data_IF_169081935465
#
_entry.id   IF_169081935465
#
_cell.length_a   1.000
_cell.length_b   1.000
_cell.length_c   1.000
_cell.angle_alpha   90.00
_cell.angle_beta   90.00
_cell.angle_gamma   90.00
#
_symmetry.space_group_name_H-M   'P 1'
#
loop_
_entity.id
_entity.type
_entity.pdbx_description
1 polymer ?
#
# COMPACT_ATOMS: atom_id res chain seq x y z
N UNK A 1 -18.52 -12.14 0.45
CA UNK A 1 -18.30 -10.46 0.96
C UNK A 1 -18.53 -9.71 -0.69
N UNK A 2 -18.68 -8.50 -0.51
CA UNK A 2 -19.81 -8.55 -1.82
C UNK A 2 -18.08 -7.60 -2.68
N UNK A 3 -18.42 -8.39 -3.79
CA UNK A 3 -17.32 -7.57 -5.16
C UNK A 3 -18.14 -6.56 -5.93
N UNK A 4 -17.77 -5.71 -6.01
CA UNK A 4 -17.94 -4.33 -7.21
C UNK A 4 -18.31 -5.32 -8.40
N UNK A 5 -19.64 -4.99 -8.90
CA UNK A 5 -19.63 -5.46 -10.56
C UNK A 5 -19.56 -4.36 -10.94
N UNK A 6 -18.39 -4.46 -12.08
CA UNK A 6 -17.97 -3.83 -13.18
C UNK A 6 -18.43 -3.83 -14.61
N UNK A 7 -18.87 -2.77 -15.25
CA UNK A 7 -19.40 -2.96 -17.02
C UNK A 7 -17.68 -3.03 -17.25
N UNK A 8 -17.99 -3.91 -18.98
CA UNK A 8 -16.58 -3.67 -19.52
C UNK A 8 -15.67 -2.64 -19.63
N UNK A 9 -16.57 -1.39 -19.55
CA UNK A 9 -15.57 0.13 -20.03
C UNK A 9 -15.06 0.53 -18.14
N UNK A 10 -15.53 0.35 -17.04
CA UNK A 10 -15.18 0.24 -15.89
C UNK A 10 -14.01 -0.40 -15.13
N UNK A 11 -14.00 -1.85 -16.06
CA UNK A 11 -13.03 -3.06 -15.67
C UNK A 11 -11.67 -2.30 -16.93
N UNK A 12 -11.95 -1.90 -17.98
CA UNK A 12 -10.97 -1.23 -18.96
C UNK A 12 -10.56 -0.26 -18.33
N UNK A 13 -11.00 0.55 -17.42
CA UNK A 13 -10.35 1.79 -17.04
C UNK A 13 -9.24 1.31 -16.13
N UNK A 14 -9.83 -0.14 -14.87
CA UNK A 14 -9.36 -0.52 -13.76
C UNK A 14 -8.19 -0.79 -14.23
N UNK A 15 -8.06 -1.64 -15.38
CA UNK A 15 -6.85 -2.24 -15.80
C UNK A 15 -5.82 -1.55 -16.37
N UNK A 16 -6.52 -0.60 -17.01
CA UNK A 16 -5.44 0.31 -17.69
C UNK A 16 -4.79 0.71 -16.17
N UNK A 17 -5.43 1.30 -15.38
CA UNK A 17 -4.99 1.82 -14.10
C UNK A 17 -3.50 1.28 -13.67
N UNK A 18 -4.20 -0.06 -13.05
CA UNK A 18 -3.26 -0.86 -12.52
C UNK A 18 -2.19 -1.46 -13.72
N UNK A 19 -2.10 -1.29 -14.83
CA UNK A 19 -0.99 -1.54 -16.00
C UNK A 19 0.24 -0.21 -15.64
N UNK A 20 -0.36 0.76 -15.74
CA UNK A 20 0.06 2.25 -15.46
C UNK A 20 0.77 2.50 -14.30
N UNK A 21 0.18 2.01 -12.86
CA UNK A 21 0.97 1.29 -11.82
C UNK A 21 2.20 0.76 -11.41
N UNK A 22 2.05 -0.29 -12.57
CA UNK A 22 3.14 -0.93 -12.53
C UNK A 22 4.05 -1.08 -13.42
N UNK A 23 3.64 -0.43 -14.50
CA UNK A 23 4.74 0.38 -15.21
C UNK A 23 5.45 1.47 -14.79
N UNK A 24 5.15 1.89 -13.96
CA UNK A 24 5.49 3.28 -13.25
C UNK A 24 6.60 3.27 -12.23
N UNK A 25 6.46 1.40 -11.56
CA UNK A 25 7.23 0.73 -10.39
C UNK A 25 8.46 0.81 -11.16
N UNK A 26 7.94 -0.09 -12.77
CA UNK A 26 9.27 -1.21 -13.32
C UNK A 26 10.02 0.18 -14.11
N UNK A 27 9.47 1.42 -13.92
CA UNK A 27 10.19 2.32 -14.61
C UNK A 27 11.47 2.81 -13.27
N UNK A 28 11.00 2.78 -12.59
CA UNK A 28 11.63 3.54 -10.89
C UNK A 28 12.65 2.16 -10.84
N UNK A 29 12.07 1.08 -10.66
CA UNK A 29 13.72 -0.04 -10.55
C UNK A 29 14.65 -0.33 -11.87
N UNK A 30 14.26 0.35 -12.77
CA UNK A 30 15.03 0.36 -14.09
C UNK A 30 15.78 1.70 -13.97
N UNK A 31 15.04 2.45 -13.78
CA UNK A 31 16.07 3.85 -14.35
C UNK A 31 16.85 4.36 -13.02
N UNK A 32 16.26 4.60 -11.37
CA UNK A 32 16.89 4.17 -10.33
C UNK A 32 17.23 5.18 -10.02
N UNK A 33 16.31 6.63 -9.85
CA UNK A 33 16.23 7.97 -9.85
C UNK A 33 16.68 8.00 -8.41
N UNK A 34 18.11 9.39 -8.39
CA UNK A 34 18.87 9.27 -6.55
C UNK A 34 18.13 10.76 -6.22
N UNK A 35 17.39 11.69 -6.94
CA UNK A 35 17.25 12.73 -6.70
C UNK A 35 15.27 13.19 -6.25
N UNK A 36 15.26 12.41 -5.06
CA UNK A 36 14.05 12.35 -3.93
C UNK A 36 14.11 13.72 -3.04
N UNK A 37 14.51 14.80 -3.31
CA UNK A 37 14.13 15.73 -1.96
C UNK A 37 12.97 16.49 -2.11
N UNK A 38 12.22 16.28 -3.68
CA UNK A 38 11.47 16.83 -4.28
C UNK A 38 10.79 16.22 -5.26
N UNK A 39 8.91 15.85 -5.25
CA UNK A 39 8.20 14.84 -6.25
C UNK A 39 8.42 15.77 -7.61
N UNK A 40 8.86 17.19 -7.78
CA UNK A 40 9.04 17.76 -8.71
C UNK A 40 10.42 18.34 -8.97
N UNK A 41 11.17 17.90 -8.22
CA UNK A 41 12.99 18.19 -8.71
C UNK A 41 13.53 17.62 -9.61
N UNK A 42 13.02 16.85 -10.46
CA UNK A 42 13.45 16.17 -11.62
C UNK A 42 12.13 15.47 -12.41
N UNK A 43 13.29 15.48 -13.79
CA UNK A 43 12.41 14.61 -15.31
C UNK A 43 11.57 12.92 -14.16
N UNK A 44 12.47 12.56 -13.75
CA UNK A 44 12.45 11.13 -12.96
C UNK A 44 11.22 11.36 -12.14
N UNK A 45 11.37 12.08 -11.07
CA UNK A 45 10.38 12.15 -10.32
C UNK A 45 8.95 12.62 -10.57
N UNK A 46 8.90 13.41 -11.82
CA UNK A 46 7.58 13.65 -12.58
C UNK A 46 7.08 12.91 -13.25
N UNK A 47 8.01 12.16 -13.67
CA UNK A 47 7.57 10.76 -14.67
C UNK A 47 6.90 9.56 -13.90
N UNK A 48 7.61 9.64 -12.44
CA UNK A 48 6.98 8.91 -11.19
C UNK A 48 5.63 9.66 -10.50
N UNK A 49 5.44 10.87 -10.70
CA UNK A 49 4.46 11.31 -9.83
C UNK A 49 3.21 11.19 -10.73
N UNK A 50 3.33 11.90 -12.24
CA UNK A 50 2.25 11.62 -13.36
C UNK A 50 1.72 10.37 -13.66
N UNK A 51 2.74 9.35 -13.61
CA UNK A 51 2.66 7.79 -13.92
C UNK A 51 1.70 7.56 -12.75
N UNK A 52 2.05 7.23 -11.48
CA UNK A 52 1.08 7.36 -10.33
C UNK A 52 -0.24 8.16 -9.83
N UNK A 53 -0.68 9.56 -10.47
CA UNK A 53 -1.32 10.54 -10.43
C UNK A 53 -2.70 9.82 -11.83
N UNK A 54 -2.20 9.44 -13.11
CA UNK A 54 -2.41 8.84 -14.06
C UNK A 54 -2.89 7.52 -13.20
N UNK A 55 -2.19 6.73 -13.00
CA UNK A 55 -2.82 5.35 -12.56
C UNK A 55 -3.93 5.21 -11.28
N UNK A 56 -3.64 6.48 -10.41
CA UNK A 56 -4.80 6.60 -9.53
C UNK A 56 -5.98 7.53 -9.74
N UNK A 57 -6.26 7.85 -10.68
CA UNK A 57 -7.10 8.71 -11.67
C UNK A 57 -7.82 7.30 -12.09
N UNK A 58 -7.51 6.90 -12.61
CA UNK A 58 -8.29 5.65 -13.36
C UNK A 58 -8.70 4.86 -12.65
N UNK A 59 -7.72 4.04 -11.64
CA UNK A 59 -8.37 3.05 -10.58
C UNK A 59 -9.34 4.01 -9.92
N UNK A 60 -9.53 5.45 -9.59
CA UNK A 60 -10.66 5.64 -9.01
C UNK A 60 -12.17 5.86 -9.98
N UNK A 61 -12.06 6.23 -11.26
CA UNK A 61 -12.67 6.56 -12.57
C UNK A 61 -13.12 5.53 -12.67
N UNK A 62 -12.91 4.05 -12.57
CA UNK A 62 -13.38 2.56 -12.46
C UNK A 62 -14.18 2.37 -11.54
N UNK A 63 -13.28 2.54 -10.38
CA UNK A 63 -14.06 1.51 -8.81
C UNK A 63 -15.21 2.79 -7.99
N UNK A 64 -14.95 4.00 -7.95
CA UNK A 64 -15.75 5.20 -7.56
C UNK A 64 -17.24 4.95 -8.04
N UNK A 65 -17.36 4.78 -9.14
CA UNK A 65 -18.93 4.98 -9.72
C UNK A 65 -19.45 3.35 -9.70
N UNK A 66 -18.96 2.26 -8.84
CA UNK A 66 -19.68 0.92 -8.00
C UNK A 66 -19.52 0.71 -6.78
N UNK A 67 -19.45 2.00 -6.22
CA UNK A 67 -19.39 2.42 -5.04
C UNK A 67 -20.82 2.91 -4.19
N UNK A 68 -21.32 2.54 -2.97
CA UNK A 68 -22.21 3.50 -2.46
C UNK A 68 -21.31 4.48 -2.04
N UNK A 69 -21.96 5.67 -1.86
CA UNK A 69 -21.38 6.81 -1.25
C UNK A 69 -21.08 6.95 -0.05
N UNK A 70 -21.57 6.39 0.79
CA UNK A 70 -20.68 5.69 2.23
C UNK A 70 -19.36 5.70 2.31
N UNK A 71 -18.98 4.31 1.68
CA UNK A 71 -17.97 3.85 1.44
C UNK A 71 -16.72 4.71 0.70
N UNK A 72 -16.80 5.44 -0.37
CA UNK A 72 -16.58 6.78 -1.00
C UNK A 72 -16.25 7.69 0.44
N UNK A 73 -16.97 8.08 1.31
CA UNK A 73 -16.93 8.66 2.44
C UNK A 73 -15.86 8.20 3.22
N UNK A 74 -15.35 7.05 3.59
CA UNK A 74 -14.37 6.53 4.09
C UNK A 74 -13.25 6.35 3.49
N UNK A 75 -12.96 6.56 2.40
CA UNK A 75 -11.41 7.03 1.49
C UNK A 75 -10.55 7.94 2.03
N UNK A 76 -10.88 9.21 1.74
CA UNK A 76 -10.38 10.24 2.53
C UNK A 76 -9.76 9.84 3.68
N UNK A 77 -11.16 9.58 4.96
CA UNK A 77 -10.54 8.63 6.18
C UNK A 77 -9.50 7.65 6.41
N UNK A 78 -9.37 7.06 5.20
CA UNK A 78 -8.79 5.84 5.13
C UNK A 78 -7.16 6.25 4.44
N UNK A 79 -7.20 7.39 4.07
CA UNK A 79 -5.85 8.17 3.53
C UNK A 79 -5.16 8.98 5.04
N UNK A 80 -5.87 9.98 5.54
CA UNK A 80 -5.92 10.18 6.95
C UNK A 80 -5.24 9.13 7.80
N UNK A 81 -5.93 8.42 7.75
CA UNK A 81 -5.27 7.28 8.85
C UNK A 81 -4.13 6.73 8.15
N UNK A 82 -3.62 6.24 7.09
CA UNK A 82 -2.18 5.80 6.70
C UNK A 82 -1.39 6.84 6.83
N UNK A 83 -1.62 8.16 6.08
CA UNK A 83 -0.80 9.29 6.71
C UNK A 83 0.21 9.42 8.13
N UNK A 84 -1.00 9.50 9.48
CA UNK A 84 -0.61 10.11 10.37
C UNK A 84 -0.23 8.71 10.98
N UNK A 85 -0.60 7.66 11.24
CA UNK A 85 0.17 6.51 11.65
C UNK A 85 1.38 6.08 10.93
N UNK A 86 1.50 6.39 9.45
CA UNK A 86 2.64 6.05 9.16
C UNK A 86 3.70 7.25 9.25
N UNK A 87 3.35 8.94 9.43
CA UNK A 87 4.07 9.36 9.98
C UNK A 87 4.79 9.54 12.03
N UNK A 88 3.78 9.00 12.49
CA UNK A 88 4.11 8.66 13.64
C UNK A 88 4.91 7.43 13.90
N UNK A 89 4.72 6.13 13.02
CA UNK A 89 5.52 5.53 13.29
C UNK A 89 7.18 5.36 12.48
N UNK A 90 7.20 6.35 11.17
CA UNK A 90 8.21 6.41 10.31
C UNK A 90 8.97 7.77 11.36
N UNK A 91 8.66 8.25 12.32
CA UNK A 91 9.42 9.13 13.08
C UNK A 91 9.64 8.52 14.71
N UNK A 92 9.27 7.55 15.01
CA UNK A 92 9.82 7.01 16.52
C UNK A 92 10.56 6.52 15.92
N UNK A 93 11.26 5.80 15.10
CA UNK A 93 11.95 4.77 14.51
C UNK A 93 11.83 3.11 14.73
N UNK A 94 10.59 2.89 15.11
CA UNK A 94 10.40 1.56 14.89
C UNK A 94 10.79 1.01 13.41
N UNK A 95 10.87 -0.26 13.14
CA UNK A 95 11.38 -0.84 12.15
C UNK A 95 9.91 -1.28 11.66
N UNK A 96 8.71 -0.91 11.43
CA UNK A 96 7.86 -1.20 10.85
C UNK A 96 7.12 0.20 9.94
N UNK A 97 6.10 -0.17 9.39
CA UNK A 97 5.35 0.96 9.09
C UNK A 97 3.79 1.31 9.34
N UNK A 98 3.42 0.35 9.81
CA UNK A 98 1.76 0.61 10.02
C UNK A 98 1.12 1.34 9.14
N UNK A 99 1.26 1.75 7.58
CA UNK A 99 0.60 2.75 6.79
C UNK A 99 -0.39 2.46 6.21
N UNK A 100 -0.68 1.12 6.22
CA UNK A 100 -2.01 0.31 4.97
C UNK A 100 -3.03 0.09 6.32
N UNK A 101 -3.44 0.50 7.11
CA UNK A 101 -4.50 0.01 8.08
C UNK A 101 -6.03 0.79 7.31
N UNK A 102 -5.67 2.16 7.21
CA UNK A 102 -7.17 2.65 6.31
C UNK A 102 -7.14 2.20 4.76
N UNK A 103 -5.93 1.47 3.94
CA UNK A 103 -6.08 0.95 2.86
C UNK A 103 -6.70 -0.65 3.12
N UNK A 104 -5.68 -1.54 3.61
CA UNK A 104 -7.09 -2.80 4.50
C UNK A 104 -7.88 -2.83 4.62
N UNK A 105 -8.04 -1.98 5.36
CA UNK A 105 -9.82 -1.38 5.96
C UNK A 105 -10.84 -1.26 4.94
N UNK A 106 -10.39 -0.56 3.76
CA UNK A 106 -11.40 0.15 2.56
C UNK A 106 -11.62 -1.60 1.24
N UNK A 107 -10.43 -2.41 1.65
CA UNK A 107 -10.17 -3.29 0.85
C UNK A 107 -10.87 -4.76 1.60
N UNK A 108 -11.30 -4.23 2.58
CA UNK A 108 -12.16 -5.16 3.53
C UNK A 108 -13.48 -4.99 3.28
N UNK A 109 -13.99 -3.78 3.59
CA UNK A 109 -15.14 -3.10 3.22
C UNK A 109 -15.90 -3.41 1.92
N UNK A 110 -15.26 -2.92 0.91
CA UNK A 110 -15.40 -2.49 -0.61
C UNK A 110 -14.66 -3.63 -1.73
N UNK A 111 -13.82 -4.55 -1.09
CA UNK A 111 -12.95 -5.63 -1.65
C UNK A 111 -11.54 -4.91 -2.87
N UNK A 112 -11.19 -5.78 -3.01
CA UNK A 112 -9.79 -5.87 -3.85
C UNK A 112 -9.61 -4.02 -4.81
N UNK A 113 -10.39 -4.05 -5.65
CA UNK A 113 -10.42 -3.01 -6.59
C UNK A 113 -10.46 -2.05 -5.97
N UNK A 114 -10.93 -1.81 -4.76
CA UNK A 114 -11.38 -0.04 -4.19
C UNK A 114 -10.00 -0.24 -2.84
N UNK A 115 -9.48 -2.02 -2.87
CA UNK A 115 -8.32 -1.52 -1.86
C UNK A 115 -7.19 -1.00 -2.73
N UNK A 116 -7.15 -1.73 -3.88
CA UNK A 116 -5.93 -0.90 -4.75
C UNK A 116 -5.90 0.63 -5.39
N UNK A 117 -7.16 0.91 -5.61
CA UNK A 117 -7.48 2.67 -5.58
C UNK A 117 -6.97 3.22 -4.57
N UNK A 118 -7.14 2.60 -3.54
CA UNK A 118 -6.89 3.26 -1.89
C UNK A 118 -5.66 3.65 -1.50
N UNK A 119 -4.68 2.19 -1.89
CA UNK A 119 -3.31 2.04 -1.67
C UNK A 119 -2.39 3.06 -2.59
N UNK A 120 -3.46 2.98 -3.86
CA UNK A 120 -2.23 3.62 -4.81
C UNK A 120 -2.42 5.60 -4.57
N UNK A 121 -3.75 6.06 -4.30
CA UNK A 121 -3.96 7.05 -4.06
C UNK A 121 -3.07 7.64 -2.38
N UNK A 122 -3.31 7.13 -1.75
CA UNK A 122 -2.89 6.71 -0.43
C UNK A 122 -1.30 7.60 -0.58
N UNK A 123 -0.31 6.60 -1.37
CA UNK A 123 0.93 6.93 -1.70
C UNK A 123 0.85 8.51 -2.34
N UNK A 124 0.31 8.30 -3.42
CA UNK A 124 0.34 9.19 -4.13
C UNK A 124 0.32 10.93 -2.89
N UNK A 125 -0.94 10.86 -2.29
CA UNK A 125 -1.62 11.86 -1.36
C UNK A 125 -0.38 12.32 -0.36
N UNK A 126 0.13 11.37 0.22
CA UNK A 126 1.44 11.08 1.08
C UNK A 126 2.60 11.60 0.81
N UNK A 127 3.07 11.05 -0.90
CA UNK A 127 4.07 11.55 -1.65
C UNK A 127 4.32 13.01 -1.90
N UNK A 128 3.34 13.53 -1.84
CA UNK A 128 3.24 15.02 -2.32
C UNK A 128 3.44 15.75 -0.72
N UNK A 129 3.24 15.54 0.22
CA UNK A 129 3.68 15.85 1.55
C UNK A 129 5.23 15.42 2.09
N UNK A 130 5.33 14.04 1.95
CA UNK A 130 6.64 13.32 2.34
C UNK A 130 7.22 12.61 0.78
N UNK A 131 8.06 13.22 0.02
CA UNK A 131 8.42 13.16 -1.55
C UNK A 131 8.38 11.24 -1.22
N UNK A 132 9.49 10.84 -0.03
CA UNK A 132 9.60 9.57 0.14
C UNK A 132 8.68 8.18 0.30
N UNK A 133 7.59 8.72 -0.02
CA UNK A 133 6.60 7.94 0.38
C UNK A 133 5.96 7.73 -1.46
N UNK A 134 6.26 8.13 -2.40
CA UNK A 134 5.55 8.01 -3.52
C UNK A 134 6.51 7.22 -4.57
N UNK A 135 7.38 6.25 -4.51
CA UNK A 135 7.96 5.20 -4.91
C UNK A 135 7.33 3.78 -4.55
N UNK A 136 7.05 3.93 -3.12
CA UNK A 136 5.60 2.69 -2.83
C UNK A 136 4.91 3.16 -3.13
N UNK A 137 3.88 3.40 -4.05
CA UNK A 137 2.37 3.67 -4.34
C UNK A 137 2.30 2.35 -5.01
N UNK A 138 2.82 1.28 -6.04
CA UNK A 138 2.67 0.44 -6.39
C UNK A 138 2.94 -0.96 -5.04
N UNK A 139 3.46 -0.77 -4.12
CA UNK A 139 3.72 -1.53 -3.09
C UNK A 139 2.05 -1.42 -2.17
N UNK A 140 1.59 -0.37 -2.26
CA UNK A 140 0.30 0.14 -1.52
C UNK A 140 -0.75 -0.33 -2.30
N UNK A 141 -0.49 -0.20 -3.85
CA UNK A 141 -1.78 -0.63 -4.36
C UNK A 141 -1.62 -2.48 -4.50
N UNK A 142 -0.61 -3.23 -4.23
CA UNK A 142 -0.59 -4.17 -3.92
C UNK A 142 -1.50 -4.49 -2.97
N UNK A 143 -0.65 -4.42 -1.95
CA UNK A 143 -0.99 -4.28 -0.44
C UNK A 143 -2.67 -4.33 -0.41
N UNK A 144 -3.23 -3.47 -1.17
CA UNK A 144 -4.50 -2.66 -1.20
C UNK A 144 -5.43 -4.28 -1.99
N UNK A 145 -5.38 -4.75 -3.11
CA UNK A 145 -5.58 -5.28 -3.45
C UNK A 145 -5.76 -6.85 -3.10
N UNK A 146 -4.44 -7.63 -2.73
CA UNK A 146 -4.02 -8.51 -2.30
C UNK A 146 -4.79 -8.79 -0.71
N UNK A 147 -4.90 -7.80 0.26
CA UNK A 147 -5.25 -8.06 1.09
C UNK A 147 -7.11 -8.08 0.81
N UNK A 148 -7.72 -7.44 -0.19
CA UNK A 148 -9.19 -7.36 -0.02
C UNK A 148 -9.49 -9.07 -0.64
N UNK A 149 -8.70 -9.46 -1.94
CA UNK A 149 -8.54 -10.61 -2.54
C UNK A 149 -8.65 -11.43 -1.48
N UNK A 150 -6.98 -11.69 -0.91
CA UNK A 150 -7.05 -13.19 0.18
C UNK A 150 -8.67 -12.64 1.88
N UNK A 151 -9.21 -11.48 1.86
CA UNK A 151 -10.21 -11.53 2.36
C UNK A 151 -11.56 -11.93 2.40
N UNK A 152 -12.17 -11.87 0.95
CA UNK A 152 -12.74 -12.36 0.13
C UNK A 152 -12.67 -14.05 0.00
N UNK A 153 -11.10 -14.62 -0.04
CA UNK A 153 -11.12 -16.14 0.42
C UNK A 153 -11.21 -16.37 1.75
N UNK A 154 -11.97 -15.45 2.37
CA UNK A 154 -11.65 -15.62 4.23
C UNK A 154 -10.45 -15.91 5.60
N UNK A 155 -9.88 -14.52 4.58
CA UNK A 155 -8.37 -14.49 5.97
C UNK A 155 -8.95 -13.83 6.85
N UNK A 156 -10.35 -13.21 7.33
CA UNK A 156 -10.72 -12.76 8.12
C UNK A 156 -11.82 -13.88 9.16
N UNK A 157 -11.48 -15.10 8.61
CA UNK A 157 -12.45 -15.96 9.80
C UNK A 157 -11.54 -16.44 10.48
N UNK A 158 -10.29 -16.61 11.16
CA UNK A 158 -10.00 -17.09 12.27
C UNK A 158 -8.73 -16.17 12.51
N UNK A 159 -8.62 -15.93 13.79
CA UNK A 159 -7.34 -14.88 14.15
C UNK A 159 -5.74 -15.55 13.60
N UNK A 160 -5.52 -16.92 13.35
CA UNK A 160 -4.83 -17.10 13.04
C UNK A 160 -4.28 -17.01 11.31
N UNK A 161 -5.71 -17.06 11.06
CA UNK A 161 -5.40 -17.11 9.44
C UNK A 161 -5.01 -15.54 9.23
N UNK A 162 -5.74 -14.63 10.15
CA UNK A 162 -5.47 -13.10 9.40
C UNK A 162 -4.23 -12.61 9.79
N UNK A 163 -3.14 -13.31 10.65
CA UNK A 163 -1.42 -13.40 11.23
C UNK A 163 -0.91 -13.68 9.45
N UNK A 164 -1.73 -15.08 9.34
CA UNK A 164 -0.82 -15.61 8.11
C UNK A 164 -1.39 -15.03 6.91
N UNK A 165 -2.41 -14.80 6.51
CA UNK A 165 -2.87 -13.95 5.76
C UNK A 165 -1.67 -12.59 5.17
N UNK A 166 -1.92 -11.84 6.38
CA UNK A 166 -0.61 -10.13 6.69
C UNK A 166 0.78 -10.99 6.09
N UNK A 167 0.99 -12.00 7.07
CA UNK A 167 2.70 -12.14 6.65
C UNK A 167 3.01 -12.22 5.39
N UNK A 168 2.38 -13.47 5.08
CA UNK A 168 2.03 -13.43 3.56
C UNK A 168 2.12 -12.60 2.34
N UNK A 169 1.32 -11.63 2.41
CA UNK A 169 1.37 -10.34 1.64
C UNK A 169 2.06 -9.53 2.36
N UNK A 170 3.20 -9.45 3.52
CA UNK A 170 4.12 -8.89 4.02
C UNK A 170 5.59 -9.48 3.28
N UNK A 171 5.43 -10.45 3.00
CA UNK A 171 6.33 -10.89 2.11
C UNK A 171 6.20 -11.03 0.31
N UNK A 172 5.14 -10.24 0.10
CA UNK A 172 5.09 -10.04 -1.17
C UNK A 172 5.21 -8.35 -1.24
N UNK A 173 4.56 -7.99 -0.60
CA UNK A 173 5.12 -6.10 -0.42
C UNK A 173 6.39 -5.74 0.25
N UNK A 174 7.22 -6.77 0.46
CA UNK A 174 8.43 -6.52 1.11
C UNK A 174 9.44 -6.81 0.13
N UNK A 175 9.07 -7.98 -0.77
CA UNK A 175 9.70 -8.07 -2.41
C UNK A 175 9.78 -7.08 -3.60
N UNK A 176 8.27 -5.99 -3.37
CA UNK A 176 8.18 -5.54 -4.02
C UNK A 176 8.86 -4.14 -3.78
N UNK A 177 8.95 -3.80 -2.64
CA UNK A 177 9.66 -2.52 -1.62
C UNK A 177 10.82 -2.95 -1.78
N UNK A 178 12.00 -3.87 -1.65
CA UNK A 178 13.27 -3.88 -1.32
C UNK A 178 13.87 -3.27 -2.37
N UNK A 179 13.69 -3.34 -4.06
CA UNK A 179 13.93 -2.67 -5.16
C UNK A 179 14.26 -1.14 -5.42
N UNK A 180 12.57 -0.88 -4.58
CA UNK A 180 12.98 0.62 -4.62
C UNK A 180 13.55 1.10 -3.32
N UNK A 181 13.43 0.59 -2.04
CA UNK A 181 14.24 1.02 -1.27
C UNK A 181 16.24 1.07 -1.16
N UNK A 182 16.42 -0.28 -2.39
CA UNK A 182 17.58 -0.47 -2.12
C UNK A 182 18.33 0.84 -3.53
N UNK A 183 17.64 0.75 -4.84
CA UNK A 183 18.23 1.29 -5.43
C UNK A 183 17.87 3.04 -5.48
N UNK A 184 16.49 3.07 -4.86
CA UNK A 184 15.75 4.91 -4.86
C UNK A 184 17.03 5.10 -3.52
N UNK A 185 16.51 4.86 -2.29
CA UNK A 185 17.19 4.82 -1.42
C UNK A 185 18.16 4.62 -0.57
N UNK A 186 18.86 3.59 -1.16
CA UNK A 186 20.13 2.66 -0.97
C UNK A 186 20.13 1.76 0.17
N UNK A 187 18.90 1.66 0.79
CA UNK A 187 18.47 1.34 1.50
C UNK A 187 18.11 1.70 2.87
N UNK A 188 17.80 3.42 2.85
CA UNK A 188 17.88 4.17 3.93
C UNK A 188 16.28 4.70 3.72
N UNK A 189 15.46 4.62 3.48
CA UNK A 189 13.72 4.58 2.96
C UNK A 189 13.20 5.22 4.16
N UNK A 190 13.47 4.62 5.38
CA UNK A 190 13.07 4.97 6.62
C UNK A 190 14.34 5.00 7.91
N UNK A 191 13.43 5.88 8.86
CA UNK A 191 14.57 5.78 10.02
C UNK A 191 14.96 4.60 10.70
N UNK A 192 13.53 3.68 10.99
CA UNK A 192 13.79 2.38 11.74
C UNK A 192 14.33 1.00 11.06
N UNK A 193 13.99 1.06 9.64
CA UNK A 193 13.81 0.40 8.50
C UNK A 193 15.59 0.17 8.08
N UNK A 194 15.52 1.32 7.79
CA UNK A 194 17.31 1.92 7.42
C UNK A 194 17.82 1.88 8.32
N UNK A 195 17.91 2.06 9.61
CA UNK A 195 18.78 1.66 10.87
C UNK A 195 18.76 -0.37 10.83
N UNK A 196 17.55 -1.19 10.56
CA UNK A 196 17.96 -2.39 10.49
C UNK A 196 18.78 -2.58 9.00
N UNK A 197 18.94 -2.55 7.94
CA UNK A 197 19.09 -1.96 6.62
C UNK A 197 21.28 -1.72 7.18
N UNK A 198 21.17 -0.98 7.71
CA UNK A 198 22.95 -0.52 8.01
C UNK A 198 23.22 -1.39 9.11
N UNK A 199 22.62 -1.72 10.41
CA UNK A 199 22.86 -3.01 11.00
C UNK A 199 23.15 -4.33 10.18
N UNK A 200 22.43 -4.45 9.07
CA UNK A 200 23.26 -5.79 8.19
C UNK A 200 24.46 -5.44 7.38
N UNK A 201 24.33 -3.69 6.77
CA UNK A 201 25.46 -3.87 6.13
C UNK A 201 26.92 -3.93 6.92
N UNK A 202 26.96 -3.80 7.84
CA UNK A 202 28.32 -3.54 9.35
C UNK A 202 28.03 -5.09 9.48
N UNK A 203 27.68 -5.69 9.33
CA UNK A 203 27.84 -7.05 9.94
C UNK A 203 28.10 -7.52 8.20
N UNK A 204 28.32 -7.14 7.53
CA UNK A 204 29.09 -7.29 5.67
C UNK A 204 28.42 -7.71 4.91
N UNK A 205 26.80 -7.84 4.53
CA UNK A 205 26.53 -8.22 3.63
C UNK A 205 26.51 -7.12 2.67
N UNK A 206 26.17 -7.14 1.89
CA UNK A 206 25.77 -6.49 0.29
C UNK A 206 24.34 -5.85 0.74
N UNK A 207 24.13 -4.67 -0.46
CA UNK A 207 23.12 -3.59 0.01
C UNK A 207 21.72 -4.25 -0.51
N UNK A 208 21.69 -5.13 -1.38
CA UNK A 208 20.62 -5.99 -1.57
C UNK A 208 20.15 -7.08 -0.49
N UNK A 209 21.30 -7.67 -0.16
CA UNK A 209 21.02 -8.70 0.75
C UNK A 209 20.09 -7.95 2.16
N UNK A 210 21.25 -6.84 2.57
CA UNK A 210 20.50 -6.17 4.02
C UNK A 210 19.12 -5.64 3.96
N UNK A 211 19.10 -5.08 2.79
CA UNK A 211 17.60 -4.65 2.21
C UNK A 211 16.36 -5.68 2.07
N UNK A 212 17.00 -6.83 1.56
CA UNK A 212 16.22 -8.25 1.24
C UNK A 212 15.70 -8.57 2.71
N UNK A 213 16.81 -8.77 3.43
CA UNK A 213 16.63 -9.47 5.14
C UNK A 213 15.84 -8.62 5.90
N UNK A 214 15.96 -6.80 6.04
CA UNK A 214 15.08 -6.25 6.29
C UNK A 214 13.53 -6.44 6.15
N UNK A 215 13.45 -6.25 4.53
CA UNK A 215 12.02 -6.48 4.11
C UNK A 215 11.45 -7.61 4.75
N UNK A 216 12.10 -8.74 4.92
CA UNK A 216 11.80 -9.81 5.39
C UNK A 216 11.65 -10.29 6.57
N UNK A 217 11.72 -9.42 7.53
CA UNK A 217 11.58 -9.34 8.36
C UNK A 217 10.07 -8.72 8.92
N UNK A 218 10.89 -6.62 8.28
CA UNK A 218 9.76 -5.95 8.71
C UNK A 218 8.30 -6.22 8.04
N UNK A 219 8.22 -6.43 6.99
CA UNK A 219 7.21 -6.14 6.58
C UNK A 219 5.93 -7.54 6.44
N UNK A 220 6.68 -8.43 7.02
CA UNK A 220 5.58 -9.51 7.24
C UNK A 220 5.10 -9.33 8.70
N UNK A 221 5.98 -9.17 9.45
CA UNK A 221 5.61 -8.09 10.61
C UNK A 221 4.12 -7.07 10.93
N UNK A 222 4.81 -6.23 9.90
CA UNK A 222 3.86 -5.06 9.51
C UNK A 222 2.92 -5.26 9.16
N UNK A 223 2.31 -6.31 8.29
CA UNK A 223 1.03 -6.87 7.39
C UNK A 223 0.45 -7.20 8.25
N UNK A 224 0.97 -8.72 9.13
CA UNK A 224 0.12 -9.64 10.27
C UNK A 224 -0.33 -8.43 11.10
N UNK A 225 0.79 -7.10 11.87
CA UNK A 225 -0.17 -6.56 12.65
C UNK A 225 -1.46 -5.39 12.45
N UNK A 226 -1.15 -5.16 10.61
CA UNK A 226 -2.48 -4.27 10.29
C UNK A 226 -3.32 -5.30 10.21
N UNK A 227 -3.38 -6.45 9.43
CA UNK A 227 -4.52 -7.04 9.65
C UNK A 227 -4.91 -7.35 10.55
N UNK A 228 -4.13 -8.01 11.73
CA UNK A 228 -4.76 -7.64 12.96
C UNK A 228 -5.76 -6.51 13.59
N UNK A 229 -5.18 -5.44 13.32
CA UNK A 229 -5.56 -4.19 13.49
C UNK A 229 -7.08 -3.99 12.84
N UNK A 230 -6.92 -4.30 11.49
CA UNK A 230 -8.26 -4.31 10.44
C UNK A 230 -9.30 -5.13 10.93
N UNK A 231 -8.48 -6.23 11.23
CA UNK A 231 -9.75 -7.62 11.66
C UNK A 231 -10.43 -6.86 13.46
N UNK A 232 -9.96 -6.95 13.90
CA UNK A 232 -10.59 -6.37 15.17
C UNK A 232 -11.21 -4.90 15.25
N UNK A 233 -11.43 -3.41 14.09
CA UNK A 233 -12.03 -3.41 13.74
C UNK A 233 -13.32 -3.67 13.41
N UNK A 234 -13.12 -4.39 12.18
CA UNK A 234 -14.18 -4.99 11.21
C UNK A 234 -15.60 -5.67 12.65
N UNK A 235 -14.51 -6.20 13.37
CA UNK A 235 -15.43 -6.61 14.46
C UNK A 235 -15.79 -6.34 15.67
N UNK A 236 -15.49 -5.04 16.09
CA UNK A 236 -16.30 -4.36 16.50
C UNK A 236 -17.12 -3.37 16.29
N UNK A 237 -17.49 -3.12 14.68
CA UNK A 237 -18.43 -2.43 13.58
C UNK A 237 -19.86 -3.26 14.23
N UNK A 238 -20.61 -2.87 14.36
CA UNK A 238 -22.11 -2.78 14.55
C UNK A 238 -22.58 -3.39 13.43
N UNK A 239 -22.68 -4.62 13.13
CA UNK A 239 -23.64 -5.28 11.41
C UNK A 239 -24.05 -4.08 10.87
N UNK A 240 -25.28 -3.53 10.95
CA UNK A 240 -26.09 -3.06 10.52
C UNK A 240 -25.04 -1.30 9.85
N UNK A 241 -24.40 -0.76 10.28
CA UNK A 241 -23.11 0.08 9.89
C UNK A 241 -22.23 -0.53 8.52
N UNK A 242 -21.69 -1.57 9.35
CA UNK A 242 -20.79 -2.26 8.43
C UNK A 242 -21.40 -3.31 7.14
N UNK A 243 -23.11 -3.02 6.87
CA UNK A 243 -23.80 -3.48 5.95
C UNK A 243 -24.44 -2.23 4.96
N UNK A 244 -24.24 -1.03 5.71
CA UNK A 244 -24.58 0.24 5.19
C UNK A 244 -23.34 0.47 4.44
N UNK A 245 -22.32 -0.02 4.68
CA UNK A 245 -20.85 0.53 3.74
C UNK A 245 -20.51 -0.50 2.99
N UNK A 246 -20.99 -1.64 2.84
CA UNK A 246 -20.65 -2.79 1.79
C UNK A 246 -21.43 -2.17 0.38
N UNK A 247 -20.81 -2.32 -0.92
CA UNK A 247 -21.48 -2.06 -2.01
C UNK A 247 -22.51 -3.23 -1.96
N UNK A 248 -23.56 -3.34 -2.55
CA UNK A 248 -24.53 -4.37 -2.96
C UNK A 248 -25.13 -4.44 -4.21
#
# INVERSE_FOLDING_TARGET
MSQISLTPARKGLVIAGALIVVATWIYLVLVRPTSWESVAGSTETLITLVGYLLGAALLLAGALPALPARTIAIIPVALVLNIVVGEIIGSIGVPLYIDSVGTILVAAIAGPIAGLATGTLSSVVWGLLNPAALPFAAVSAATGFLAGWAINQGAFKKWWSVILSGAIIGIISGMLAAPVAAFVYGGTAGLGTGAVVSLFRELGNSLIASVTLQSFISDPLDKAIVFLIVWAAIKALPKRTLESLRPR
#
